data_IF_229321882063
#
_entry.id   IF_229321882063
#
_cell.length_a   1.000
_cell.length_b   1.000
_cell.length_c   1.000
_cell.angle_alpha   90.00
_cell.angle_beta   90.00
_cell.angle_gamma   90.00
#
_symmetry.space_group_name_H-M   'P 1'
#
loop_
_entity.id
_entity.type
_entity.pdbx_description
1 polymer ?
#
# COMPACT_ATOMS: atom_id res chain seq x y z
N UNK A 1 -19.01 49.48 -20.79
CA UNK A 1 -18.04 50.31 -20.35
C UNK A 1 -17.72 49.62 -19.55
N UNK A 2 -16.80 48.97 -19.47
CA UNK A 2 -15.83 48.42 -20.52
C UNK A 2 -15.39 47.11 -19.96
N UNK A 3 -14.64 45.93 -20.91
CA UNK A 3 -14.06 44.99 -20.94
C UNK A 3 -12.71 44.30 -20.35
N UNK A 4 -12.49 43.08 -20.14
CA UNK A 4 -11.20 42.54 -20.49
C UNK A 4 -10.22 43.07 -19.87
N UNK A 5 -9.45 42.26 -19.77
CA UNK A 5 -8.14 41.27 -19.84
C UNK A 5 -7.67 40.11 -18.72
N UNK A 6 -7.89 38.78 -18.91
CA UNK A 6 -6.83 37.82 -18.69
C UNK A 6 -5.70 38.06 -19.56
N UNK A 7 -5.13 37.71 -18.59
CA UNK A 7 -3.56 37.22 -19.30
C UNK A 7 -2.82 35.74 -18.94
N UNK A 8 -2.87 35.29 -19.68
CA UNK A 8 -2.52 33.55 -19.45
C UNK A 8 -0.82 33.88 -19.54
N UNK A 9 -0.21 33.36 -18.80
CA UNK A 9 1.32 33.20 -18.04
C UNK A 9 1.79 32.29 -19.08
N UNK A 10 2.71 31.88 -20.29
CA UNK A 10 3.09 31.13 -20.68
C UNK A 10 3.70 30.23 -19.94
N UNK A 11 3.88 28.33 -20.16
CA UNK A 11 4.66 27.37 -19.81
C UNK A 11 5.82 27.72 -20.93
N UNK A 12 7.31 27.74 -20.24
CA UNK A 12 8.22 27.94 -21.02
C UNK A 12 8.95 26.30 -20.58
N UNK A 13 9.11 25.19 -21.75
CA UNK A 13 10.13 23.99 -21.91
C UNK A 13 11.11 24.35 -22.27
N UNK A 14 11.96 24.34 -22.03
CA UNK A 14 13.80 24.17 -22.46
C UNK A 14 14.16 23.23 -21.95
N UNK A 15 14.69 21.65 -22.74
CA UNK A 15 14.94 20.78 -21.66
C UNK A 15 15.98 20.57 -23.48
N UNK A 16 17.55 21.37 -22.93
CA UNK A 16 18.49 20.79 -23.84
C UNK A 16 18.64 19.07 -23.90
N UNK A 17 19.06 18.35 -24.69
CA UNK A 17 19.28 17.26 -24.68
C UNK A 17 20.81 17.10 -25.48
N UNK A 18 21.61 16.68 -24.90
CA UNK A 18 23.00 16.97 -24.88
C UNK A 18 23.61 15.06 -25.49
N UNK A 19 23.35 14.18 -26.74
CA UNK A 19 24.58 13.76 -27.00
C UNK A 19 25.83 13.60 -27.89
N UNK A 20 26.18 13.32 -26.66
CA UNK A 20 27.85 12.92 -26.88
C UNK A 20 28.30 11.61 -26.43
N UNK A 21 28.98 11.05 -26.81
CA UNK A 21 29.61 9.95 -27.72
C UNK A 21 30.08 8.52 -27.21
N UNK A 22 30.14 7.42 -28.02
CA UNK A 22 30.74 6.57 -28.14
C UNK A 22 31.62 6.57 -29.09
N UNK A 23 33.09 6.24 -28.00
CA UNK A 23 34.31 5.85 -29.11
C UNK A 23 34.82 4.67 -28.20
N UNK A 24 35.02 3.65 -29.06
CA UNK A 24 35.38 2.04 -29.51
C UNK A 24 37.07 2.46 -29.33
N UNK A 25 37.57 1.62 -28.28
CA UNK A 25 39.25 1.47 -28.67
C UNK A 25 39.31 -0.38 -28.54
N UNK A 26 39.02 -0.88 -29.61
CA UNK A 26 39.96 -2.18 -29.87
C UNK A 26 41.38 -2.28 -29.58
N UNK A 27 42.04 -3.06 -28.68
CA UNK A 27 43.20 -3.28 -28.58
C UNK A 27 43.32 -4.96 -28.58
N UNK A 28 43.51 -5.62 -29.90
CA UNK A 28 43.90 -7.00 -29.69
C UNK A 28 45.30 -7.03 -28.75
N UNK A 29 45.46 -8.39 -28.13
CA UNK A 29 46.41 -9.24 -28.39
C UNK A 29 45.83 -11.30 -28.09
N UNK A 30 46.73 -11.33 -29.61
CA UNK A 30 46.58 -12.56 -29.51
C UNK A 30 47.50 -13.60 -28.36
N UNK A 31 46.81 -13.91 -27.40
CA UNK A 31 47.49 -14.35 -26.30
C UNK A 31 46.92 -16.50 -26.23
N UNK A 32 47.43 -17.03 -26.91
CA UNK A 32 47.60 -18.43 -26.69
C UNK A 32 46.81 -18.72 -25.40
N UNK A 33 45.86 -19.18 -25.37
CA UNK A 33 44.98 -19.83 -24.23
C UNK A 33 45.92 -21.12 -23.66
N UNK A 34 47.18 -21.05 -22.56
CA UNK A 34 47.62 -21.72 -22.48
C UNK A 34 46.46 -23.26 -21.69
N UNK A 35 46.97 -24.48 -22.41
CA UNK A 35 46.38 -25.71 -22.05
C UNK A 35 46.58 -26.31 -20.96
N UNK A 36 46.21 -25.28 -19.37
CA UNK A 36 46.44 -26.28 -17.97
C UNK A 36 45.35 -27.20 -17.98
N UNK A 37 46.16 -28.48 -18.04
CA UNK A 37 45.76 -30.03 -18.18
C UNK A 37 45.04 -29.76 -16.54
N UNK A 38 43.98 -30.20 -16.36
CA UNK A 38 42.76 -30.23 -15.13
C UNK A 38 43.53 -31.72 -14.34
N UNK A 39 44.03 -31.43 -13.44
CA UNK A 39 44.66 -31.99 -12.72
C UNK A 39 43.26 -32.67 -11.71
N UNK A 40 43.56 -33.96 -11.79
CA UNK A 40 42.58 -35.35 -11.31
C UNK A 40 41.72 -35.02 -9.77
N UNK A 41 40.57 -35.24 -10.01
CA UNK A 41 39.52 -34.58 -8.68
C UNK A 41 39.83 -35.65 -7.63
N UNK A 42 40.17 -35.20 -6.48
CA UNK A 42 40.31 -35.47 -4.95
C UNK A 42 38.64 -35.51 -4.75
N UNK A 43 38.25 -36.76 -4.41
CA UNK A 43 36.55 -37.24 -4.08
C UNK A 43 37.07 -36.75 -2.68
N UNK A 44 35.62 -35.79 -2.93
CA UNK A 44 35.00 -35.57 -1.30
C UNK A 44 34.75 -36.43 -0.63
N UNK A 45 35.40 -36.83 0.72
CA UNK A 45 34.93 -37.74 1.95
C UNK A 45 33.61 -37.68 1.78
N UNK A 46 32.62 -38.05 1.77
CA UNK A 46 31.00 -37.91 1.70
C UNK A 46 30.92 -37.84 3.67
N UNK A 47 31.12 -36.84 4.52
CA UNK A 47 30.25 -36.49 5.95
C UNK A 47 29.07 -37.12 5.77
N UNK A 48 28.07 -38.00 5.81
CA UNK A 48 26.51 -38.01 6.39
C UNK A 48 26.68 -37.16 7.43
N UNK A 49 26.40 -36.01 7.72
CA UNK A 49 25.78 -35.62 8.70
C UNK A 49 24.28 -35.60 8.82
N UNK A 50 24.05 -36.10 9.61
CA UNK A 50 22.65 -35.95 9.78
C UNK A 50 22.39 -34.42 9.64
N UNK A 51 21.42 -34.05 9.08
CA UNK A 51 21.21 -32.86 9.24
C UNK A 51 20.11 -33.01 9.98
N UNK A 52 20.39 -32.15 10.97
CA UNK A 52 19.20 -32.17 11.80
C UNK A 52 18.02 -30.99 11.70
N UNK A 53 16.83 -31.90 11.92
CA UNK A 53 15.99 -30.76 11.15
C UNK A 53 15.72 -29.44 11.61
N UNK A 54 15.64 -28.89 10.24
CA UNK A 54 15.76 -27.26 10.89
C UNK A 54 14.47 -27.14 11.65
N UNK A 55 14.19 -26.61 12.60
CA UNK A 55 13.54 -26.06 13.55
C UNK A 55 13.10 -24.54 13.42
N UNK A 56 12.09 -24.34 12.13
CA UNK A 56 12.17 -22.92 11.61
C UNK A 56 10.59 -22.39 12.79
N UNK A 57 11.61 -21.59 13.44
CA UNK A 57 10.92 -20.84 14.57
C UNK A 57 10.03 -19.72 13.63
N UNK A 58 9.33 -19.97 12.87
CA UNK A 58 8.07 -19.19 12.19
C UNK A 58 6.88 -18.48 13.16
N UNK A 59 7.82 -17.54 13.95
CA UNK A 59 7.50 -16.82 15.06
C UNK A 59 5.91 -15.62 14.61
N UNK A 60 5.41 -16.40 13.21
CA UNK A 60 3.90 -15.40 13.51
C UNK A 60 2.74 -15.84 14.50
N UNK A 61 2.30 -14.73 14.91
CA UNK A 61 1.75 -15.30 15.82
C UNK A 61 0.19 -15.86 15.02
N UNK A 62 -0.54 -16.97 14.77
CA UNK A 62 -2.43 -17.15 14.74
C UNK A 62 -2.61 -15.48 14.50
N UNK A 63 -2.98 -14.95 13.68
CA UNK A 63 -4.03 -14.04 13.51
C UNK A 63 -5.61 -14.71 14.17
N UNK A 64 -5.66 -14.41 15.28
CA UNK A 64 -6.74 -14.82 16.02
C UNK A 64 -8.01 -13.87 15.93
N UNK A 65 -8.92 -14.78 15.54
CA UNK A 65 -10.28 -14.55 14.24
C UNK A 65 -10.93 -13.29 15.59
N UNK A 66 -10.59 -12.81 16.03
CA UNK A 66 -11.11 -11.60 17.19
C UNK A 66 -11.72 -10.54 15.61
N UNK A 67 -13.01 -10.58 15.63
CA UNK A 67 -13.70 -9.32 14.91
C UNK A 67 -13.77 -7.76 15.49
N UNK A 68 -12.13 -7.75 15.55
CA UNK A 68 -11.37 -6.13 15.99
C UNK A 68 -12.14 -5.68 15.10
N UNK A 69 -13.90 -4.58 15.43
CA UNK A 69 -14.66 -3.87 14.55
C UNK A 69 -13.30 -2.73 14.62
N UNK A 70 -12.88 -1.90 13.31
CA UNK A 70 -12.39 -0.81 13.62
C UNK A 70 -12.67 0.23 14.17
N UNK A 71 -11.92 0.97 14.91
CA UNK A 71 -12.32 1.72 16.03
C UNK A 71 -13.55 2.79 15.37
N UNK A 72 -13.71 3.13 14.21
CA UNK A 72 -14.59 4.22 13.51
C UNK A 72 -15.14 3.51 12.32
N UNK A 73 -16.50 3.38 12.06
CA UNK A 73 -17.29 3.54 11.13
C UNK A 73 -17.00 4.31 9.65
N UNK A 74 -16.50 3.81 9.08
CA UNK A 74 -16.34 4.68 7.63
C UNK A 74 -17.38 4.21 6.60
N UNK A 75 -18.48 5.65 6.70
CA UNK A 75 -19.46 5.79 4.98
C UNK A 75 -19.03 6.30 4.24
N UNK A 76 -19.76 5.38 3.12
CA UNK A 76 -19.55 6.32 2.15
C UNK A 76 -20.58 7.21 2.27
N UNK A 77 -20.59 8.52 1.99
CA UNK A 77 -21.88 9.19 1.45
C UNK A 77 -22.37 9.38 0.22
N UNK A 78 -23.56 8.83 0.18
CA UNK A 78 -24.78 8.35 -0.71
C UNK A 78 -25.86 9.03 -0.37
N UNK A 79 -26.68 9.51 -1.25
CA UNK A 79 -28.28 10.10 -1.13
C UNK A 79 -27.83 11.51 -0.11
N UNK A 80 -28.86 11.25 0.83
CA UNK A 80 -29.24 11.88 2.16
C UNK A 80 -28.96 11.95 3.45
N UNK A 81 -27.20 11.45 2.87
CA UNK A 81 -25.92 11.39 4.29
C UNK A 81 -26.28 12.21 5.26
N UNK A 82 -26.49 13.25 5.03
CA UNK A 82 -26.80 14.58 5.79
C UNK A 82 -27.70 14.39 6.76
N UNK A 83 -29.04 13.83 6.71
CA UNK A 83 -30.13 13.39 7.41
C UNK A 83 -29.99 12.29 8.25
N UNK A 84 -29.38 11.29 7.48
CA UNK A 84 -28.59 10.13 8.27
C UNK A 84 -27.46 10.63 9.16
N UNK A 85 -26.71 10.67 9.20
CA UNK A 85 -25.50 11.09 10.11
C UNK A 85 -26.36 12.40 11.14
N UNK A 86 -27.20 13.33 11.03
CA UNK A 86 -27.92 13.97 12.15
C UNK A 86 -29.01 12.67 13.01
N UNK A 87 -29.44 11.83 12.30
CA UNK A 87 -30.12 10.49 13.06
C UNK A 87 -29.13 9.75 13.87
N UNK A 88 -28.27 9.69 13.40
CA UNK A 88 -27.49 9.02 13.82
C UNK A 88 -26.25 9.95 15.25
N UNK A 89 -26.36 11.23 15.38
CA UNK A 89 -26.20 12.45 16.41
C UNK A 89 -27.22 12.26 17.06
N UNK A 90 -28.20 12.08 17.00
CA UNK A 90 -29.69 12.14 18.05
C UNK A 90 -29.77 10.54 18.61
N UNK A 91 -29.83 10.20 17.66
CA UNK A 91 -29.85 8.17 19.05
C UNK A 91 -28.39 8.07 19.46
N UNK A 92 -27.52 8.58 19.15
CA UNK A 92 -26.20 8.00 20.04
C UNK A 92 -25.51 9.63 19.85
N UNK A 93 -25.84 10.59 21.29
CA UNK A 93 -25.42 11.65 21.60
C UNK A 93 -23.64 11.01 22.01
N UNK A 94 -22.65 12.10 21.59
CA UNK A 94 -21.14 11.80 21.75
C UNK A 94 -20.74 10.77 20.49
N UNK A 95 -21.31 10.69 19.20
CA UNK A 95 -20.60 10.41 18.29
C UNK A 95 -20.02 11.29 17.78
N UNK A 96 -18.75 11.49 17.27
CA UNK A 96 -17.95 12.22 16.47
C UNK A 96 -17.56 11.70 15.17
N UNK A 97 -17.94 13.14 14.01
CA UNK A 97 -18.17 13.16 12.46
C UNK A 97 -17.12 13.63 11.91
N UNK A 98 -16.44 12.90 11.04
CA UNK A 98 -15.19 13.60 10.33
C UNK A 98 -15.09 13.46 9.09
N UNK A 99 -14.93 13.69 8.40
CA UNK A 99 -14.82 13.73 6.75
C UNK A 99 -13.09 13.69 6.28
N UNK A 100 -12.93 12.47 5.55
CA UNK A 100 -11.73 11.59 5.20
C UNK A 100 -11.60 11.60 4.10
N UNK A 101 -10.80 11.51 2.98
CA UNK A 101 -10.56 10.92 1.70
C UNK A 101 -12.28 10.46 1.31
N UNK A 102 -13.24 11.22 0.79
CA UNK A 102 -14.54 11.19 0.89
C UNK A 102 -15.03 10.50 1.05
N UNK A 103 -14.98 9.34 2.67
CA UNK A 103 -15.42 8.98 3.71
C UNK A 103 -16.15 10.02 4.45
N UNK A 104 -17.22 9.81 5.55
CA UNK A 104 -17.56 10.13 6.62
C UNK A 104 -17.11 8.84 7.70
N UNK A 105 -16.26 9.43 8.44
CA UNK A 105 -15.76 8.56 9.72
C UNK A 105 -16.66 8.89 10.62
N UNK A 106 -17.58 8.37 11.48
CA UNK A 106 -18.39 8.08 13.03
C UNK A 106 -16.78 7.45 13.85
N UNK A 107 -17.07 8.43 14.70
CA UNK A 107 -16.13 7.45 15.62
C UNK A 107 -17.60 7.41 16.91
N UNK A 108 -17.94 6.21 17.66
CA UNK A 108 -19.02 5.80 18.42
C UNK A 108 -18.33 6.03 19.81
N UNK A 109 -19.13 6.53 20.83
CA UNK A 109 -18.70 6.66 22.24
C UNK A 109 -18.74 5.68 22.72
N UNK A 110 -18.87 3.90 22.60
CA UNK A 110 -18.60 2.42 23.01
C UNK A 110 -19.03 1.76 22.00
N UNK A 111 -18.64 0.37 21.89
CA UNK A 111 -18.61 -0.62 20.95
C UNK A 111 -20.22 -0.73 20.75
N UNK A 112 -21.09 -0.70 22.02
CA UNK A 112 -22.61 -1.30 21.87
C UNK A 112 -23.33 0.02 21.10
N UNK A 113 -22.60 1.16 20.84
CA UNK A 113 -22.63 2.23 20.13
C UNK A 113 -22.86 1.90 18.82
N UNK A 114 -21.78 1.06 18.71
CA UNK A 114 -21.20 0.79 17.16
C UNK A 114 -21.81 -0.42 16.51
N UNK A 115 -22.52 -1.13 17.35
CA UNK A 115 -22.40 -2.54 17.04
C UNK A 115 -24.06 -1.49 16.41
N UNK A 116 -24.75 -1.06 17.10
CA UNK A 116 -26.37 -0.39 16.67
C UNK A 116 -26.30 0.74 15.97
N UNK A 117 -25.52 0.99 15.40
CA UNK A 117 -25.20 2.08 14.38
C UNK A 117 -24.99 1.46 13.07
N UNK A 118 -24.01 0.28 13.23
CA UNK A 118 -24.01 -0.75 11.96
C UNK A 118 -25.43 -1.44 11.16
N UNK A 119 -26.33 -1.48 12.82
CA UNK A 119 -27.69 -2.64 12.68
C UNK A 119 -28.29 -1.02 11.57
N UNK A 120 -28.64 -0.38 12.19
CA UNK A 120 -29.84 1.18 11.62
C UNK A 120 -29.16 1.56 10.20
N UNK A 121 -27.78 1.35 10.00
CA UNK A 121 -27.20 1.70 8.39
C UNK A 121 -27.38 0.34 7.84
N UNK A 122 -27.52 -0.50 8.13
CA UNK A 122 -27.57 -2.02 6.98
C UNK A 122 -29.10 -2.09 7.09
N UNK A 123 -29.98 -1.40 7.70
CA UNK A 123 -31.50 -1.70 7.59
C UNK A 123 -31.46 -0.76 6.36
N UNK A 124 -30.92 0.83 6.63
CA UNK A 124 -31.23 1.64 5.70
C UNK A 124 -30.43 1.03 4.13
N UNK A 125 -29.50 0.43 4.07
CA UNK A 125 -28.90 -0.16 2.94
C UNK A 125 -29.98 -1.48 2.29
N UNK A 126 -30.28 -2.05 3.01
CA UNK A 126 -31.44 -3.35 2.69
C UNK A 126 -32.96 -2.96 1.63
N UNK A 127 -33.11 -1.55 2.40
CA UNK A 127 -34.29 -1.04 1.49
C UNK A 127 -34.10 -0.51 0.00
#
# INVERSE_FOLDING_TARGET
MTDRSSIFSGIETDMDTTTQQLEEMEQGNTGEFLKDSLRKAAKPKRREEKALPIETDNKFLPVAEKKTYPETISLKPQGDYKTMIKEIAEKFPGTENRWTHDFINIKPPSEECKVQILALLNEKTAE
#
